data_IF_490766877302
#
_entry.id   IF_490766877302
#
_cell.length_a   1.000
_cell.length_b   1.000
_cell.length_c   1.000
_cell.angle_alpha   90.00
_cell.angle_beta   90.00
_cell.angle_gamma   90.00
#
_symmetry.space_group_name_H-M   'P 1'
#
loop_
_entity.id
_entity.type
_entity.pdbx_description
1 polymer ?
#
# COMPACT_ATOMS: atom_id res chain seq x y z
N UNK A 1 22.43 -52.36 -4.44
CA UNK A 1 21.91 -51.32 -3.35
C UNK A 1 20.71 -51.78 -4.54
N UNK A 2 19.07 -52.09 -3.61
CA UNK A 2 18.08 -52.06 -4.28
C UNK A 2 17.48 -51.21 -4.41
N UNK A 3 16.45 -51.00 -6.17
CA UNK A 3 16.03 -49.68 -6.61
C UNK A 3 15.30 -48.54 -5.27
N UNK A 4 14.77 -49.08 -4.41
CA UNK A 4 14.24 -48.13 -3.57
C UNK A 4 14.89 -47.67 -2.64
N UNK A 5 15.81 -48.18 -2.30
CA UNK A 5 16.84 -47.41 -1.43
C UNK A 5 17.76 -46.34 -2.43
N UNK A 6 18.14 -46.56 -3.24
CA UNK A 6 18.40 -45.12 -4.47
C UNK A 6 17.05 -44.03 -4.59
N UNK A 7 16.12 -44.49 -4.51
CA UNK A 7 14.91 -43.79 -5.10
C UNK A 7 14.94 -42.88 -3.20
N UNK A 8 14.91 -43.60 -2.62
CA UNK A 8 14.77 -43.04 -0.88
C UNK A 8 15.66 -41.88 -0.80
N UNK A 9 17.39 -42.49 -1.37
CA UNK A 9 18.68 -41.50 -1.09
C UNK A 9 18.04 -40.17 -2.04
N UNK A 10 17.75 -40.06 -3.16
CA UNK A 10 17.36 -38.59 -4.15
C UNK A 10 16.36 -38.13 -3.38
N UNK A 11 15.20 -38.64 -3.21
CA UNK A 11 14.20 -37.78 -2.06
C UNK A 11 14.75 -37.55 -1.15
N UNK A 12 15.43 -37.98 0.09
CA UNK A 12 16.02 -36.98 0.93
C UNK A 12 17.11 -36.08 0.37
N UNK A 13 18.25 -36.49 -0.75
CA UNK A 13 18.93 -35.15 -1.43
C UNK A 13 17.82 -33.90 -1.82
N UNK A 14 16.58 -34.40 -2.28
CA UNK A 14 15.72 -33.09 -2.36
C UNK A 14 15.59 -32.63 -1.48
N UNK A 15 15.01 -33.01 -0.62
CA UNK A 15 15.08 -32.57 1.12
C UNK A 15 15.70 -31.74 1.69
N UNK A 16 16.61 -32.38 1.80
CA UNK A 16 18.21 -31.38 2.21
C UNK A 16 18.07 -30.36 1.35
N UNK A 17 18.28 -30.04 0.29
CA UNK A 17 18.57 -29.23 -1.26
C UNK A 17 17.27 -28.16 -0.69
N UNK A 18 16.13 -28.82 -0.47
CA UNK A 18 15.10 -27.76 -0.33
C UNK A 18 15.12 -27.03 1.09
N UNK A 19 15.66 -27.60 2.02
CA UNK A 19 15.85 -27.10 3.50
C UNK A 19 16.59 -26.37 3.48
N UNK A 20 18.09 -26.63 2.77
CA UNK A 20 19.14 -25.90 2.61
C UNK A 20 18.65 -24.60 2.29
N UNK A 21 17.85 -24.26 1.07
CA UNK A 21 17.45 -23.16 0.16
C UNK A 21 16.93 -22.14 1.05
N UNK A 22 15.81 -23.03 1.37
CA UNK A 22 14.82 -22.42 2.49
C UNK A 22 15.72 -21.80 3.85
N UNK A 23 16.44 -22.14 4.20
CA UNK A 23 17.42 -22.01 5.90
C UNK A 23 18.61 -20.55 4.64
N UNK A 24 18.90 -21.26 3.74
CA UNK A 24 19.40 -19.81 3.05
C UNK A 24 18.66 -18.47 3.22
N UNK A 25 17.37 -18.76 2.19
CA UNK A 25 16.34 -17.62 2.12
C UNK A 25 15.83 -17.16 3.71
N UNK A 26 15.94 -18.05 4.57
CA UNK A 26 15.27 -17.02 5.97
C UNK A 26 16.11 -17.08 6.95
N UNK A 27 17.44 -17.21 6.53
CA UNK A 27 18.63 -16.79 7.65
C UNK A 27 19.91 -16.13 7.44
N UNK A 28 19.78 -16.29 6.33
CA UNK A 28 21.19 -15.63 5.25
C UNK A 28 21.13 -15.06 4.72
N UNK A 29 20.06 -14.64 3.48
CA UNK A 29 19.46 -13.90 2.18
C UNK A 29 19.95 -12.19 3.13
N UNK A 30 20.48 -11.23 2.33
CA UNK A 30 20.24 -10.15 3.19
C UNK A 30 19.23 -9.35 2.93
N UNK A 31 18.30 -9.19 4.41
CA UNK A 31 17.65 -8.08 4.27
C UNK A 31 18.04 -6.55 3.70
N UNK A 32 17.52 -6.33 2.48
CA UNK A 32 17.99 -5.05 1.92
C UNK A 32 17.15 -4.22 2.96
N UNK A 33 17.83 -3.24 3.78
CA UNK A 33 17.48 -1.82 4.64
C UNK A 33 16.66 -1.06 3.95
N UNK A 34 17.19 -1.25 2.00
CA UNK A 34 16.82 0.43 1.34
C UNK A 34 15.38 0.40 1.07
N UNK A 35 14.61 0.95 0.61
CA UNK A 35 13.59 1.20 -0.16
C UNK A 35 13.85 0.92 -1.50
N UNK A 36 13.14 0.45 -3.01
CA UNK A 36 12.77 0.03 -4.33
C UNK A 36 11.95 1.35 -4.64
N UNK A 37 12.27 2.07 -5.94
CA UNK A 37 11.37 2.41 -6.34
C UNK A 37 10.39 1.79 -7.41
N UNK A 38 9.00 1.72 -7.58
CA UNK A 38 8.66 1.61 -8.50
C UNK A 38 7.84 2.19 -9.58
N UNK A 39 7.91 2.45 -10.68
CA UNK A 39 7.53 3.59 -11.61
C UNK A 39 6.53 2.53 -12.39
N UNK A 40 4.96 3.49 -12.20
CA UNK A 40 3.99 2.96 -12.89
C UNK A 40 3.24 4.18 -13.51
N UNK A 41 2.70 3.47 -15.27
CA UNK A 41 2.40 4.57 -16.05
C UNK A 41 0.58 4.04 -16.17
N UNK A 42 0.15 5.20 -16.25
CA UNK A 42 -1.26 5.24 -16.22
C UNK A 42 -1.86 6.50 -17.43
N UNK A 43 -2.64 5.95 -17.67
CA UNK A 43 -3.57 7.00 -19.29
C UNK A 43 -4.98 6.54 -18.82
N UNK A 44 -5.30 8.23 -19.49
CA UNK A 44 -7.07 8.57 -18.98
C UNK A 44 -7.24 9.50 -19.84
N UNK A 45 -8.44 9.71 -20.48
CA UNK A 45 -8.79 11.24 -21.51
C UNK A 45 -9.70 11.69 -20.49
N UNK A 46 -9.58 11.49 -19.06
CA UNK A 46 -10.37 12.23 -18.23
C UNK A 46 -9.01 13.50 -17.77
N UNK A 47 -8.06 13.13 -18.30
CA UNK A 47 -6.76 13.67 -17.29
C UNK A 47 -5.50 14.76 -18.69
N UNK A 48 -5.58 15.84 -18.54
CA UNK A 48 -5.50 17.01 -19.75
C UNK A 48 -3.91 17.13 -19.11
N UNK A 49 -3.32 17.07 -18.39
CA UNK A 49 -1.90 16.74 -18.21
C UNK A 49 -1.42 16.16 -17.61
N UNK A 50 0.30 15.67 -18.02
CA UNK A 50 0.78 14.63 -16.62
C UNK A 50 0.51 15.24 -15.11
N UNK A 51 0.87 13.98 -14.48
CA UNK A 51 0.57 14.39 -13.09
C UNK A 51 1.41 12.99 -12.26
N UNK A 52 2.21 13.95 -11.59
CA UNK A 52 3.20 12.27 -10.51
C UNK A 52 2.40 12.79 -9.46
N UNK A 53 2.04 11.42 -8.97
CA UNK A 53 1.78 10.65 -7.71
C UNK A 53 2.74 10.01 -6.98
N UNK A 54 3.20 9.85 -5.82
CA UNK A 54 4.29 9.84 -5.10
C UNK A 54 3.42 8.45 -3.69
N UNK A 55 3.14 7.10 -3.98
CA UNK A 55 2.81 6.65 -2.63
C UNK A 55 3.49 5.96 -1.87
N UNK A 56 2.86 6.23 -0.17
CA UNK A 56 3.44 5.83 0.55
C UNK A 56 2.77 4.84 1.28
N UNK A 57 2.62 3.55 2.29
CA UNK A 57 2.34 2.71 2.57
C UNK A 57 2.56 1.96 3.88
N UNK A 58 2.16 1.44 4.50
CA UNK A 58 2.64 0.24 5.46
C UNK A 58 4.23 0.64 6.02
N UNK A 59 4.01 1.63 6.75
CA UNK A 59 5.79 2.14 7.06
C UNK A 59 6.28 1.74 8.49
N UNK A 60 4.75 1.02 8.93
CA UNK A 60 5.33 0.59 10.65
C UNK A 60 5.83 1.38 11.67
N UNK A 61 6.48 2.49 11.66
CA UNK A 61 7.57 3.27 12.20
C UNK A 61 8.65 3.13 11.94
N UNK A 62 8.88 2.27 10.79
CA UNK A 62 10.37 2.14 10.05
C UNK A 62 10.95 3.53 9.53
N UNK A 63 11.98 3.86 9.96
CA UNK A 63 12.82 4.82 9.47
C UNK A 63 13.99 4.91 8.35
N UNK A 64 13.68 5.75 7.39
CA UNK A 64 14.94 5.69 6.85
C UNK A 64 15.87 6.65 6.45
N UNK A 65 16.90 6.52 7.11
CA UNK A 65 17.65 7.74 7.66
C UNK A 65 16.97 8.72 8.89
N UNK A 66 17.94 8.78 9.67
CA UNK A 66 17.47 9.95 10.96
C UNK A 66 16.44 10.75 10.61
N UNK A 67 14.72 10.27 11.56
CA UNK A 67 14.05 10.98 11.24
C UNK A 67 13.60 11.20 9.43
N UNK A 68 14.01 10.00 8.83
CA UNK A 68 13.25 9.60 7.39
C UNK A 68 14.08 10.93 6.52
N UNK A 69 15.07 10.91 6.38
CA UNK A 69 15.43 12.00 6.30
C UNK A 69 16.17 11.67 4.28
N UNK A 70 16.61 10.04 4.55
CA UNK A 70 16.98 9.85 3.24
C UNK A 70 15.45 9.81 2.02
N UNK A 71 14.24 9.20 2.77
CA UNK A 71 13.09 8.89 2.42
C UNK A 71 12.51 10.38 1.58
N UNK A 72 12.47 11.38 2.31
CA UNK A 72 12.62 13.07 2.09
C UNK A 72 13.20 13.32 1.15
N UNK A 73 14.18 13.05 1.31
CA UNK A 73 15.43 13.89 -0.05
C UNK A 73 15.00 13.17 -1.16
N UNK A 74 14.38 11.81 -0.92
CA UNK A 74 13.82 11.02 -2.08
C UNK A 74 12.57 11.67 -2.91
N UNK A 75 11.75 11.39 -2.05
CA UNK A 75 10.64 12.03 -2.58
C UNK A 75 10.74 13.44 -2.98
N UNK A 76 11.39 14.30 -2.26
CA UNK A 76 11.68 16.05 -2.83
C UNK A 76 12.21 15.79 -4.23
N UNK A 77 13.28 14.96 -4.38
CA UNK A 77 14.03 14.85 -5.65
C UNK A 77 12.91 14.04 -6.61
N UNK A 78 11.64 13.50 -6.59
CA UNK A 78 10.99 12.62 -7.53
C UNK A 78 9.77 13.99 -7.79
N UNK A 79 9.94 15.46 -7.32
CA UNK A 79 8.90 16.28 -7.44
C UNK A 79 7.35 16.08 -8.14
N UNK A 80 6.91 15.34 -6.75
CA UNK A 80 5.49 14.39 -6.93
C UNK A 80 4.54 15.84 -7.01
N UNK A 81 3.16 15.88 -8.04
CA UNK A 81 2.10 16.69 -7.42
C UNK A 81 1.12 16.39 -6.72
N UNK A 82 1.11 15.13 -5.88
CA UNK A 82 0.60 14.65 -4.74
C UNK A 82 1.23 13.38 -3.99
N UNK A 83 1.34 13.79 -3.04
CA UNK A 83 1.91 12.50 -2.31
C UNK A 83 0.32 11.89 -1.45
N UNK A 84 0.32 10.71 -1.60
CA UNK A 84 -0.84 10.02 -1.24
C UNK A 84 -0.44 8.88 -0.19
N UNK A 85 -0.97 8.58 1.21
CA UNK A 85 -0.83 7.72 2.19
C UNK A 85 -1.54 6.46 2.28
N UNK A 86 -1.93 5.76 1.96
CA UNK A 86 -2.63 4.36 2.06
C UNK A 86 -2.67 3.21 3.58
N UNK A 87 -2.19 4.00 4.11
CA UNK A 87 -2.79 3.72 5.91
C UNK A 87 -1.06 3.04 6.33
N UNK A 88 -1.68 2.33 7.56
CA UNK A 88 -0.75 1.10 8.10
C UNK A 88 1.01 2.00 8.46
N UNK A 89 0.95 3.58 8.38
CA UNK A 89 2.16 4.12 8.69
C UNK A 89 2.91 3.82 10.21
N UNK A 90 1.77 3.87 11.63
CA UNK A 90 2.30 3.37 12.53
C UNK A 90 1.95 1.89 12.79
N UNK A 91 2.14 1.49 13.93
CA UNK A 91 2.06 0.16 14.36
C UNK A 91 0.89 0.14 15.36
N UNK A 92 0.24 -1.18 15.40
CA UNK A 92 -1.08 -1.37 16.80
C UNK A 92 -0.12 -1.32 17.86
N UNK A 93 0.78 -2.05 18.65
CA UNK A 93 1.16 -2.07 19.48
C UNK A 93 2.23 -0.68 19.82
N UNK A 94 1.81 -0.01 18.90
CA UNK A 94 2.92 1.60 19.36
C UNK A 94 1.59 2.74 19.88
N UNK A 95 1.68 3.79 20.76
CA UNK A 95 0.54 4.50 20.89
C UNK A 95 1.67 6.20 20.24
N UNK A 96 3.14 5.85 20.36
CA UNK A 96 3.82 6.88 20.19
C UNK A 96 3.51 7.16 17.91
N UNK A 97 3.27 8.38 18.05
CA UNK A 97 2.95 8.95 16.51
C UNK A 97 4.13 9.54 15.81
N UNK A 98 4.92 10.00 16.87
CA UNK A 98 5.71 11.38 16.30
C UNK A 98 6.58 10.72 15.01
N UNK A 99 6.79 9.55 14.65
CA UNK A 99 7.60 9.39 13.32
C UNK A 99 6.78 9.67 11.82
N UNK A 100 4.93 9.33 12.32
CA UNK A 100 4.38 9.46 11.46
C UNK A 100 3.98 11.10 11.37
N UNK A 101 4.01 11.64 12.53
CA UNK A 101 3.44 13.39 12.34
C UNK A 101 4.63 13.98 12.04
N UNK A 102 6.00 13.66 12.53
CA UNK A 102 7.48 14.20 12.09
C UNK A 102 7.57 13.88 10.11
N UNK A 103 7.58 12.73 10.12
CA UNK A 103 6.95 12.87 8.29
C UNK A 103 6.29 13.58 7.68
N UNK A 104 5.00 13.70 8.11
CA UNK A 104 4.50 14.44 7.70
C UNK A 104 4.53 15.46 7.47
N UNK A 105 4.94 16.18 8.51
CA UNK A 105 5.19 17.67 8.51
C UNK A 105 6.20 17.89 7.39
N UNK A 106 7.49 16.66 7.37
CA UNK A 106 8.05 16.81 6.21
C UNK A 106 7.29 17.06 4.78
N UNK A 107 6.63 16.24 4.53
CA UNK A 107 6.25 15.78 2.92
C UNK A 107 5.09 16.98 2.92
N UNK A 108 4.63 17.89 3.66
CA UNK A 108 3.18 18.61 3.62
C UNK A 108 4.43 20.09 2.98
N UNK A 109 5.50 19.99 3.26
CA UNK A 109 6.51 21.16 2.56
C UNK A 109 7.06 20.80 1.30
N UNK A 110 6.34 19.81 0.60
CA UNK A 110 7.09 19.16 -0.87
C UNK A 110 5.79 19.01 -1.78
N UNK A 111 4.44 18.59 -1.30
CA UNK A 111 3.54 18.68 -2.40
C UNK A 111 2.19 17.94 -1.01
N UNK A 112 0.80 18.38 -1.96
CA UNK A 112 -0.38 18.41 -1.14
C UNK A 112 -0.46 16.91 -0.37
N UNK A 113 -0.41 16.40 0.47
CA UNK A 113 -0.71 15.39 1.35
C UNK A 113 -2.11 14.67 1.62
N UNK A 114 -2.16 13.68 0.91
CA UNK A 114 -3.80 12.96 0.89
C UNK A 114 -3.39 11.55 1.46
N UNK A 115 -4.12 11.62 2.98
CA UNK A 115 -3.87 10.29 3.79
C UNK A 115 -4.65 9.54 4.01
N UNK A 116 -5.23 7.90 4.20
CA UNK A 116 -6.27 7.39 4.63
C UNK A 116 -5.60 6.51 5.73
N UNK A 117 -6.46 6.04 6.76
CA UNK A 117 -5.87 5.09 7.98
C UNK A 117 -6.12 3.49 7.30
N UNK A 118 -5.10 2.86 8.18
CA UNK A 118 -5.01 1.21 7.85
C UNK A 118 -5.58 0.66 8.80
N UNK A 119 -5.18 -0.28 9.39
CA UNK A 119 -6.36 -1.35 10.39
C UNK A 119 -5.31 -0.70 11.37
N UNK A 120 -4.06 -0.38 11.44
CA UNK A 120 -3.07 -0.14 12.87
C UNK A 120 -3.61 1.27 13.22
N UNK A 121 -4.12 2.02 12.38
CA UNK A 121 -4.40 3.57 12.79
C UNK A 121 -5.68 3.48 13.07
N UNK A 122 -7.02 3.43 12.38
CA UNK A 122 -8.29 3.62 12.62
C UNK A 122 -8.83 3.17 13.72
N UNK A 123 -8.40 1.86 14.13
CA UNK A 123 -9.30 1.25 15.65
C UNK A 123 -8.91 1.90 16.36
N UNK A 124 -7.95 3.07 16.79
CA UNK A 124 -6.86 3.65 17.80
C UNK A 124 -8.01 5.08 17.60
N UNK A 125 -8.02 5.62 16.41
CA UNK A 125 -8.44 7.13 15.71
C UNK A 125 -10.26 6.71 16.97
N UNK A 126 -10.90 5.48 16.53
CA UNK A 126 -12.40 5.40 16.71
C UNK A 126 -12.77 5.04 17.94
N UNK A 127 -11.76 3.80 18.36
CA UNK A 127 -12.13 3.51 19.91
C UNK A 127 -11.35 3.96 20.64
N UNK A 128 -9.75 4.25 20.92
CA UNK A 128 -9.14 4.35 21.71
C UNK A 128 -8.95 5.92 22.08
N UNK A 129 -9.47 7.18 20.63
CA UNK A 129 -9.46 8.10 21.47
C UNK A 129 -7.59 9.10 21.20
N UNK A 130 -7.12 8.34 20.02
CA UNK A 130 -6.06 8.94 19.46
C UNK A 130 -6.48 10.51 18.47
N UNK A 131 -5.62 11.01 18.77
CA UNK A 131 -5.73 12.35 18.08
C UNK A 131 -4.94 12.33 16.67
N UNK A 132 -3.89 11.44 16.24
CA UNK A 132 -3.29 11.65 14.98
C UNK A 132 -4.13 12.13 14.16
N UNK A 133 -5.32 11.56 13.76
CA UNK A 133 -5.80 12.47 12.50
C UNK A 133 -6.47 13.95 12.27
N UNK A 134 -6.37 14.61 14.00
CA UNK A 134 -6.45 16.08 14.18
C UNK A 134 -5.47 16.74 14.05
N UNK A 135 -4.16 15.96 14.82
CA UNK A 135 -2.77 16.08 14.80
C UNK A 135 -2.08 16.46 13.07
N UNK A 136 -2.44 15.99 12.23
CA UNK A 136 -2.33 15.48 11.10
C UNK A 136 -2.73 16.83 9.66
N UNK A 137 -4.16 16.71 10.14
CA UNK A 137 -5.23 17.97 9.95
C UNK A 137 -4.65 19.33 10.42
N UNK A 138 -3.74 19.24 11.23
CA UNK A 138 -3.59 20.78 12.01
C UNK A 138 -2.21 20.93 11.43
N UNK A 139 -1.30 19.90 10.72
CA UNK A 139 -0.12 19.82 9.83
C UNK A 139 -0.03 20.64 8.35
N UNK A 140 -1.90 20.28 8.14
CA UNK A 140 -2.10 20.38 6.74
C UNK A 140 -2.27 19.02 5.90
N UNK A 141 -2.45 17.96 6.56
CA UNK A 141 -2.42 16.80 5.62
C UNK A 141 -3.88 17.09 5.59
N UNK A 142 -4.25 16.39 4.55
CA UNK A 142 -5.54 16.33 3.93
C UNK A 142 -6.04 14.45 4.42
N UNK A 143 -6.78 14.33 5.58
CA UNK A 143 -7.04 13.46 6.06
C UNK A 143 -8.55 12.82 5.94
N UNK A 144 -8.85 11.69 5.07
CA UNK A 144 -9.72 11.37 3.65
C UNK A 144 -10.23 10.10 4.78
N UNK A 145 -11.25 10.16 5.87
CA UNK A 145 -11.70 9.13 6.61
C UNK A 145 -13.27 9.21 5.98
N UNK A 146 -13.77 8.46 5.32
CA UNK A 146 -15.37 8.39 4.51
C UNK A 146 -15.93 9.95 3.65
N UNK A 147 -14.73 10.15 3.19
CA UNK A 147 -14.86 11.81 2.28
C UNK A 147 -13.90 12.29 1.47
N UNK A 148 -14.38 13.31 0.32
CA UNK A 148 -13.59 13.36 -0.23
C UNK A 148 -13.59 14.85 -1.07
N UNK A 149 -12.38 15.08 -1.54
CA UNK A 149 -12.59 16.60 -1.98
C UNK A 149 -12.22 16.97 -3.31
N UNK A 150 -12.71 17.95 -4.45
CA UNK A 150 -12.14 18.17 -5.81
C UNK A 150 -11.10 19.10 -5.51
N UNK A 151 -9.73 18.35 -6.19
CA UNK A 151 -8.70 19.83 -6.56
C UNK A 151 -8.38 19.64 -7.77
N UNK A 152 -7.79 20.98 -8.13
CA UNK A 152 -7.18 21.06 -9.19
C UNK A 152 -5.73 21.22 -9.20
N UNK A 153 -4.86 20.31 -9.53
CA UNK A 153 -3.64 20.13 -9.93
C UNK A 153 -3.16 20.43 -11.68
N UNK A 154 -2.11 21.71 -11.80
CA UNK A 154 -1.78 22.08 -13.14
C UNK A 154 -3.40 22.36 -14.24
N UNK A 155 -3.59 21.47 -14.80
CA UNK A 155 -4.85 21.38 -15.67
C UNK A 155 -5.59 20.34 -15.27
N UNK A 156 -5.33 19.79 -14.74
CA UNK A 156 -6.55 18.84 -13.99
C UNK A 156 -7.31 18.78 -12.81
N UNK A 157 -8.48 18.48 -13.12
CA UNK A 157 -9.83 18.41 -12.01
C UNK A 157 -9.63 16.93 -11.15
N UNK A 158 -9.35 16.78 -9.92
CA UNK A 158 -9.43 15.71 -9.79
C UNK A 158 -10.58 15.01 -8.57
N UNK A 159 -11.09 14.61 -8.07
CA UNK A 159 -11.98 14.00 -7.32
C UNK A 159 -10.94 13.09 -6.36
N UNK A 160 -10.46 13.34 -5.12
CA UNK A 160 -9.59 12.24 -4.31
C UNK A 160 -10.19 12.25 -3.03
N UNK A 161 -10.87 10.89 -2.78
CA UNK A 161 -11.76 10.35 -1.80
C UNK A 161 -10.40 9.06 -1.30
N UNK A 162 -11.35 8.85 -0.33
CA UNK A 162 -10.43 8.02 0.39
C UNK A 162 -11.72 7.22 1.61
N UNK A 163 -11.97 5.92 1.91
CA UNK A 163 -12.13 5.27 2.36
C UNK A 163 -11.66 4.52 4.34
N UNK A 164 -11.84 5.00 5.01
CA UNK A 164 -11.04 4.20 6.74
C UNK A 164 -11.81 2.81 6.99
N UNK A 165 -12.60 2.61 6.47
CA UNK A 165 -13.00 0.74 6.67
C UNK A 165 -12.55 0.06 6.01
N UNK A 166 -12.79 -0.90 6.69
CA UNK A 166 -12.09 -2.57 6.75
C UNK A 166 -13.69 -3.03 5.80
N UNK A 167 -13.04 -4.03 4.65
CA UNK A 167 -13.87 -4.39 3.82
C UNK A 167 -15.19 -4.89 4.75
N UNK A 168 -15.25 -5.61 5.62
CA UNK A 168 -16.55 -5.98 6.62
C UNK A 168 -17.24 -5.39 7.00
N UNK A 169 -16.52 -3.79 6.96
CA UNK A 169 -17.70 -2.73 7.32
C UNK A 169 -18.33 -1.49 6.93
N UNK A 170 -17.76 -2.03 5.52
CA UNK A 170 -17.91 -1.05 4.40
C UNK A 170 -19.67 -0.66 4.38
N UNK A 171 -20.35 -2.25 4.36
CA UNK A 171 -22.61 -1.75 4.15
C UNK A 171 -22.59 -1.05 5.18
N UNK A 172 -21.80 -0.89 6.20
CA UNK A 172 -22.45 -0.40 7.46
C UNK A 172 -22.13 1.09 7.45
N UNK A 173 -20.65 1.32 7.21
CA UNK A 173 -20.52 2.68 7.75
C UNK A 173 -19.94 3.74 6.22
N UNK A 174 -19.77 3.17 5.11
CA UNK A 174 -18.42 3.62 3.96
C UNK A 174 -19.55 3.54 2.71
N UNK A 175 -20.78 3.12 2.89
CA UNK A 175 -21.54 2.33 1.60
C UNK A 175 -21.74 3.37 1.10
N UNK A 176 -22.37 4.79 2.02
CA UNK A 176 -23.09 6.25 0.87
C UNK A 176 -21.99 7.27 0.74
N UNK A 177 -21.06 7.13 1.42
CA UNK A 177 -19.74 7.65 1.01
C UNK A 177 -19.79 7.55 -0.67
N UNK A 178 -19.39 5.74 -0.70
CA UNK A 178 -18.85 5.76 -1.81
C UNK A 178 -19.61 5.57 -2.59
N UNK A 179 -21.31 5.57 -3.11
CA UNK A 179 -22.21 5.73 -3.42
C UNK A 179 -21.88 6.97 -4.48
N UNK A 180 -22.13 8.28 -3.36
CA UNK A 180 -22.00 9.42 -4.00
C UNK A 180 -20.96 9.70 -3.95
N UNK A 181 -19.29 9.22 -3.95
CA UNK A 181 -18.43 9.71 -4.74
C UNK A 181 -18.08 9.24 -6.17
N UNK A 182 -18.68 8.03 -6.52
CA UNK A 182 -18.66 7.00 -7.93
C UNK A 182 -19.66 7.92 -8.52
N UNK A 183 -20.83 8.46 -7.73
CA UNK A 183 -22.05 9.52 -9.21
C UNK A 183 -21.15 10.50 -9.54
N UNK A 184 -20.12 11.26 -8.63
CA UNK A 184 -19.27 12.54 -9.46
C UNK A 184 -18.66 12.45 -10.47
N UNK A 185 -18.78 13.86 -11.60
CA UNK A 185 -18.29 13.26 -12.91
C UNK A 185 -17.10 13.98 -12.51
N UNK A 186 -15.61 13.63 -13.10
CA UNK A 186 -14.30 13.57 -13.06
C UNK A 186 -13.88 12.86 -13.17
N UNK A 187 -12.26 13.05 -12.97
CA UNK A 187 -10.86 11.39 -12.72
C UNK A 187 -11.11 11.48 -11.11
N UNK A 188 -11.49 10.46 -10.86
CA UNK A 188 -11.26 9.83 -9.67
C UNK A 188 -10.56 9.32 -9.24
N UNK A 189 -10.18 9.86 -8.16
CA UNK A 189 -8.82 8.64 -7.85
C UNK A 189 -8.88 8.46 -5.93
N UNK A 190 -9.67 6.79 -5.92
CA UNK A 190 -9.90 6.79 -4.24
C UNK A 190 -8.45 5.98 -3.35
N UNK A 191 -8.40 6.40 -2.53
CA UNK A 191 -7.35 6.09 -1.29
C UNK A 191 -7.86 4.73 -0.37
N UNK A 192 -7.55 3.75 -0.70
CA UNK A 192 -8.29 2.79 0.79
C UNK A 192 -7.16 1.79 0.63
N UNK A 193 -6.89 1.47 2.11
CA UNK A 193 -5.96 0.52 2.65
C UNK A 193 -5.84 -0.82 2.17
N UNK A 194 -7.23 -1.57 1.75
CA UNK A 194 -7.68 -2.78 1.17
C UNK A 194 -7.72 -3.26 0.23
N UNK A 195 -6.58 -3.78 -0.85
CA UNK A 195 -7.17 -4.27 -2.18
C UNK A 195 -8.47 -5.14 -1.66
N UNK A 196 -8.28 -5.90 -0.63
CA UNK A 196 -9.85 -6.70 -1.04
C UNK A 196 -11.12 -6.26 -1.42
N UNK A 197 -11.03 -4.49 -1.04
CA UNK A 197 -12.28 -4.29 -1.88
C UNK A 197 -12.11 -4.68 -3.18
N UNK A 198 -11.52 -5.03 -4.16
CA UNK A 198 -11.47 -5.49 -5.62
C UNK A 198 -11.42 -7.02 -5.57
N UNK A 199 -11.32 -7.64 -4.55
CA UNK A 199 -11.69 -9.16 -4.86
C UNK A 199 -12.67 -9.65 -5.78
N UNK A 200 -12.89 -10.91 -6.57
CA UNK A 200 -13.63 -10.99 -7.09
C UNK A 200 -14.94 -11.37 -6.16
N UNK A 201 -15.06 -11.80 -4.86
CA UNK A 201 -16.26 -12.80 -4.08
C UNK A 201 -16.95 -11.72 -3.49
N UNK A 202 -15.84 -10.28 -2.77
CA UNK A 202 -16.06 -9.55 -1.67
C UNK A 202 -16.02 -8.03 -2.21
N UNK A 203 -15.47 -7.70 -3.46
CA UNK A 203 -15.52 -6.75 -4.13
C UNK A 203 -16.60 -5.35 -3.81
N UNK A 204 -16.94 -4.55 -3.24
CA UNK A 204 -17.52 -3.47 -3.14
C UNK A 204 -17.50 -2.24 -3.73
N UNK A 205 -16.07 -2.42 -4.50
CA UNK A 205 -15.67 -1.50 -5.55
C UNK A 205 -15.58 -1.80 -6.78
N UNK A 206 -16.04 -3.13 -6.85
CA UNK A 206 -16.39 -3.46 -8.49
C UNK A 206 -16.84 -3.15 -8.88
N UNK A 207 -16.75 -2.15 -10.48
CA UNK A 207 -18.00 -2.38 -11.23
C UNK A 207 -18.21 -0.94 -10.78
N UNK A 208 -17.75 0.11 -9.70
CA UNK A 208 -17.85 1.13 -9.64
C UNK A 208 -17.13 2.39 -10.91
N UNK A 209 -17.69 3.67 -10.78
CA UNK A 209 -17.37 4.47 -11.48
C UNK A 209 -15.97 5.06 -10.93
N UNK A 210 -14.63 4.37 -10.73
CA UNK A 210 -13.58 4.86 -9.80
C UNK A 210 -12.45 4.43 -11.04
N UNK A 211 -11.75 5.78 -11.31
CA UNK A 211 -10.55 5.39 -12.25
C UNK A 211 -9.38 5.23 -11.82
N UNK A 212 -8.83 5.70 -10.42
CA UNK A 212 -7.80 5.18 -9.87
C UNK A 212 -7.98 4.33 -8.33
N UNK A 213 -7.60 3.33 -7.64
CA UNK A 213 -7.48 3.56 -6.81
C UNK A 213 -5.95 2.94 -6.30
N UNK A 214 -5.32 3.66 -4.72
CA UNK A 214 -4.43 2.92 -4.16
C UNK A 214 -4.64 2.55 -3.37
N UNK A 215 -3.91 1.58 -2.86
CA UNK A 215 -3.83 0.46 -2.29
C UNK A 215 -2.82 -0.21 -1.27
N UNK A 216 -2.90 -0.30 0.02
CA UNK A 216 -1.19 -1.54 0.67
C UNK A 216 -1.85 -2.34 1.04
N UNK A 217 -1.67 -2.48 2.44
CA UNK A 217 -2.03 -3.73 3.29
C UNK A 217 -1.58 -4.86 3.05
N UNK A 218 -1.43 -5.54 1.95
CA UNK A 218 -0.84 -6.90 1.40
C UNK A 218 0.38 -7.59 1.68
N UNK A 219 1.28 -6.27 2.24
CA UNK A 219 2.89 -6.32 2.49
C UNK A 219 4.11 -7.15 1.05
N UNK A 220 2.69 -7.02 -0.14
CA UNK A 220 3.81 -8.08 -1.28
C UNK A 220 3.52 -9.03 -1.08
N UNK A 221 2.51 -9.92 0.02
CA UNK A 221 2.53 -10.95 0.40
C UNK A 221 3.60 -11.70 1.41
N UNK A 222 4.06 -10.98 1.82
CA UNK A 222 5.63 -11.08 2.72
C UNK A 222 7.10 -11.94 1.98
N UNK A 223 6.61 -12.76 1.68
CA UNK A 223 7.47 -14.20 1.13
C UNK A 223 7.37 -14.19 -0.41
N UNK A 224 7.55 -13.82 -1.51
CA UNK A 224 7.80 -13.98 -3.02
C UNK A 224 8.71 -15.14 -3.66
N UNK A 225 8.08 -16.39 -3.69
CA UNK A 225 8.43 -17.07 -4.79
C UNK A 225 8.76 -16.60 -6.07
N UNK A 226 10.15 -17.47 -6.56
CA UNK A 226 10.19 -16.87 -8.01
C UNK A 226 9.09 -17.73 -9.11
N UNK A 227 8.64 -17.01 -10.01
CA UNK A 227 7.49 -17.54 -10.83
C UNK A 227 6.14 -17.74 -10.40
N UNK A 228 5.91 -17.91 -8.85
CA UNK A 228 4.61 -17.97 -8.61
C UNK A 228 4.33 -16.92 -7.78
N UNK A 229 5.62 -15.48 -7.51
CA UNK A 229 4.81 -14.43 -6.96
C UNK A 229 4.54 -14.52 -5.22
N UNK A 230 3.59 -13.85 -4.62
CA UNK A 230 3.25 -14.01 -3.43
C UNK A 230 2.99 -15.07 -2.34
N UNK A 231 3.33 -15.62 -1.79
CA UNK A 231 2.86 -16.90 -0.99
C UNK A 231 1.90 -17.04 -0.47
N UNK A 232 1.08 -16.18 0.78
CA UNK A 232 0.69 -15.77 1.36
C UNK A 232 0.37 -14.41 2.04
N UNK A 233 -1.29 -14.21 2.07
CA UNK A 233 -1.80 -13.43 2.90
C UNK A 233 -2.82 -13.44 3.93
N UNK A 234 -2.63 -12.73 5.48
CA UNK A 234 -4.31 -13.05 5.84
C UNK A 234 -5.14 -12.82 5.41
N UNK A 235 -6.10 -12.17 4.43
CA UNK A 235 -6.91 -11.82 4.43
C UNK A 235 -7.33 -12.41 2.82
N UNK A 236 -5.99 -12.92 1.90
CA UNK A 236 -6.35 -13.74 0.81
C UNK A 236 -5.97 -15.19 0.63
N UNK A 237 -5.05 -15.92 1.93
CA UNK A 237 -5.00 -16.55 1.64
C UNK A 237 -3.96 -17.25 0.91
N UNK A 238 -3.39 -17.96 0.55
CA UNK A 238 -2.48 -18.71 -0.72
C UNK A 238 -2.17 -18.35 -1.68
N UNK A 239 -1.23 -18.18 -2.17
CA UNK A 239 -0.96 -17.40 -3.61
C UNK A 239 -2.23 -16.38 -3.98
N UNK A 240 -2.09 -15.58 -3.15
CA UNK A 240 -3.01 -14.28 -3.26
C UNK A 240 -2.90 -13.21 -4.74
N UNK A 241 -3.64 -12.68 -5.43
CA UNK A 241 -3.72 -11.60 -6.60
C UNK A 241 -3.31 -10.30 -6.40
N UNK A 242 -3.78 -9.88 -5.49
CA UNK A 242 -3.93 -8.47 -4.84
C UNK A 242 -2.79 -8.17 -4.03
N UNK A 243 -1.46 -8.25 -4.68
CA UNK A 243 -0.52 -8.15 -3.70
C UNK A 243 0.60 -7.37 -3.71
N UNK A 244 0.87 -6.45 -5.33
CA UNK A 244 1.61 -5.62 -5.46
C UNK A 244 1.11 -5.05 -7.08
N UNK A 245 1.91 -3.98 -7.15
CA UNK A 245 1.83 -3.68 -8.76
C UNK A 245 0.40 -3.44 -9.45
N UNK A 246 0.26 -2.67 -10.52
CA UNK A 246 -0.97 -2.24 -10.95
C UNK A 246 -1.84 -3.47 -11.89
N UNK A 247 -3.09 -3.53 -12.00
CA UNK A 247 -4.13 -4.07 -11.86
C UNK A 247 -4.84 -3.27 -12.50
N UNK A 248 -6.06 -4.18 -13.80
CA UNK A 248 -6.96 -3.27 -14.72
C UNK A 248 -8.07 -4.13 -13.94
N UNK A 249 -9.05 -3.95 -12.79
CA UNK A 249 -10.23 -4.48 -12.73
C UNK A 249 -11.33 -3.64 -12.99
N UNK A 250 -12.39 -4.36 -13.83
CA UNK A 250 -13.39 -3.49 -13.92
C UNK A 250 -13.66 -1.87 -14.49
N UNK A 251 -12.42 -1.80 -15.08
CA UNK A 251 -11.89 -0.30 -15.55
C UNK A 251 -11.25 0.32 -14.92
N UNK A 252 -11.06 -0.08 -13.42
CA UNK A 252 -10.42 0.83 -12.36
C UNK A 252 -8.93 0.52 -12.22
N UNK A 253 -8.15 1.02 -12.30
CA UNK A 253 -6.46 1.37 -12.34
C UNK A 253 -6.27 1.19 -10.54
N UNK A 254 -6.27 -0.25 -10.00
CA UNK A 254 -5.80 -0.86 -8.88
C UNK A 254 -4.34 -1.11 -8.90
N UNK A 255 -3.67 -0.18 -7.94
CA UNK A 255 -2.32 0.02 -7.94
C UNK A 255 -2.15 -0.56 -6.20
N UNK A 256 -1.28 -0.84 -6.17
CA UNK A 256 -1.29 -1.85 -4.57
C UNK A 256 0.65 -1.74 -4.43
N UNK A 257 0.69 -1.20 -3.35
CA UNK A 257 2.16 -1.26 -2.66
C UNK A 257 2.16 -2.05 -1.94
N UNK A 258 3.59 -2.86 -2.26
CA UNK A 258 4.29 -3.40 -0.99
C UNK A 258 4.52 -3.23 0.00
N UNK A 259 4.27 -1.92 0.63
CA UNK A 259 4.84 -1.35 2.25
C UNK A 259 6.23 -0.95 1.99
N UNK A 260 6.25 0.10 2.48
CA UNK A 260 7.99 0.43 3.09
C UNK A 260 8.43 0.10 4.61
N UNK A 261 7.57 -0.67 5.20
CA UNK A 261 7.87 -1.27 6.64
C UNK A 261 7.19 -3.10 7.07
N UNK A 262 7.78 -3.02 7.78
CA UNK A 262 7.06 -4.57 8.61
C UNK A 262 6.57 -4.30 9.41
N UNK A 263 5.50 -5.01 9.51
CA UNK A 263 4.90 -5.46 10.22
C UNK A 263 5.08 -6.29 11.65
N UNK A 264 5.60 -5.59 12.57
CA UNK A 264 5.80 -5.92 14.43
C UNK A 264 5.08 -7.74 14.74
N UNK A 265 4.18 -8.00 14.24
CA UNK A 265 3.26 -9.32 14.34
C UNK A 265 4.10 -9.99 13.68
N UNK A 266 4.52 -9.93 12.42
CA UNK A 266 4.65 -10.61 10.97
C UNK A 266 5.77 -11.84 11.75
N UNK A 267 5.22 -13.23 11.78
CA UNK A 267 6.42 -14.50 11.65
C UNK A 267 7.24 -14.74 11.20
N UNK A 268 7.37 -14.17 9.38
CA UNK A 268 8.74 -13.97 8.56
C UNK A 268 8.85 -12.62 8.38
N UNK A 269 10.32 -12.52 8.30
CA UNK A 269 10.76 -11.39 7.37
C UNK A 269 10.14 -11.40 5.76
N UNK A 270 10.00 -10.60 5.25
CA UNK A 270 10.51 -9.88 3.43
C UNK A 270 11.17 -10.54 3.11
N UNK A 271 11.03 -11.72 2.17
CA UNK A 271 11.75 -12.52 1.45
C UNK A 271 11.32 -12.35 -0.31
N UNK A 272 12.23 -11.76 -0.95
CA UNK A 272 12.45 -11.39 -2.30
C UNK A 272 11.22 -10.52 -2.79
N UNK A 273 11.47 -9.32 -1.63
CA UNK A 273 10.32 -8.78 -1.49
C UNK A 273 10.85 -7.37 -0.29
N UNK A 274 11.75 -6.45 -1.26
CA UNK A 274 12.12 -5.07 -1.18
C UNK A 274 10.82 -4.49 -0.24
N UNK A 275 11.12 -3.80 0.20
CA UNK A 275 10.04 -2.13 0.62
C UNK A 275 9.92 -1.54 -0.68
N UNK A 276 9.04 -0.77 -0.84
CA UNK A 276 8.60 -0.30 -1.84
C UNK A 276 8.19 1.24 -1.57
N UNK A 277 8.76 2.20 -2.63
CA UNK A 277 7.92 3.55 -2.82
C UNK A 277 7.75 3.31 -4.31
N UNK A 278 6.02 4.04 -4.38
CA UNK A 278 5.56 3.91 -5.49
C UNK A 278 5.50 5.52 -6.56
N UNK A 279 5.80 5.20 -7.29
CA UNK A 279 5.60 6.56 -8.29
C UNK A 279 4.85 5.88 -9.42
N UNK A 280 3.40 6.48 -9.35
CA UNK A 280 2.58 7.13 -10.60
C UNK A 280 2.96 7.85 -11.53
N UNK A 281 3.24 7.97 -12.75
CA UNK A 281 2.91 8.79 -14.02
C UNK A 281 1.66 8.69 -14.51
N UNK A 282 0.88 9.67 -14.88
CA UNK A 282 -0.27 9.89 -15.32
C UNK A 282 -0.32 10.76 -16.13
N UNK A 283 -0.92 10.06 -17.31
CA UNK A 283 -0.83 10.76 -18.79
C UNK A 283 0.91 11.47 -19.20
N UNK A 284 1.89 10.45 -18.76
CA UNK A 284 3.12 10.78 -19.16
C UNK A 284 3.58 10.49 -21.10
N UNK A 285 3.69 11.32 -21.67
CA UNK A 285 3.69 11.42 -22.83
C UNK A 285 5.74 11.44 -23.24
#
# INVERSE_FOLDING_TARGET
MKKWKKALLHVIAVLLLIAGVCGYFLFLYPHEQDFVESYYKVQSDKLTSHLRIVQLSDLHLREFGENNCDLVARIRALKPDIIAITGDMNDKESDDMHVVTDLCAQLVEIAPVYYVPGNHEWPKIVFEGSTLASDLEALGVRFLADKYETVTIGSNTLLIGGIAEAPASYEKYASGFLEDFAAQSGYKMLLVHYPEYYAEDTGALIGKDIDMALCGHAHGGQVRLPFLGALYTPDQGFLPDLTEGVQTISGTKVIISRGLGDDVGQMLPRINNPPELVIIDANWY
#
